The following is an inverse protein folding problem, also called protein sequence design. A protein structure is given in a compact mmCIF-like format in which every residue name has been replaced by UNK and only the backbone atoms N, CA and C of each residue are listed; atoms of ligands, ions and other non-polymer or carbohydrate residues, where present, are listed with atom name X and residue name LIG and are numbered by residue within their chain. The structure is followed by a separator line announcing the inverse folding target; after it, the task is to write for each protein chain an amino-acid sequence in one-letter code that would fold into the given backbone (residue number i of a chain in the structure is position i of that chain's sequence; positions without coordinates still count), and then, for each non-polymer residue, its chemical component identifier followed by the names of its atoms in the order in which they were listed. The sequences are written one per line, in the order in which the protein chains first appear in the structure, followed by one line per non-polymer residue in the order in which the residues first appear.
data_IF_050923540581
#
_entry.id   IF_050923540581
#
_cell.length_a   1.000
_cell.length_b   1.000
_cell.length_c   1.000
_cell.angle_alpha   90.00
_cell.angle_beta   90.00
_cell.angle_gamma   90.00
#
_symmetry.space_group_name_H-M   'P 1'
#
loop_
_entity.id
_entity.type
_entity.pdbx_description
1 polymer ?
#
# COMPACT_ATOMS: atom_id res chain seq x y z
N UNK A 1 6.15 1.51 7.57
CA UNK A 1 5.09 1.97 8.97
C UNK A 1 3.98 1.44 8.72
N UNK A 2 3.62 0.79 9.81
CA UNK A 2 2.09 0.68 10.31
C UNK A 2 1.10 1.71 9.68
N UNK A 3 -0.26 1.35 9.07
CA UNK A 3 -1.40 2.76 9.38
C UNK A 3 -2.03 3.43 10.31
N UNK A 4 -1.93 2.13 11.40
CA UNK A 4 -2.33 2.64 12.43
C UNK A 4 -1.25 3.38 13.50
N UNK A 5 0.11 3.32 13.40
CA UNK A 5 0.99 3.86 14.05
C UNK A 5 1.18 5.50 13.17
N UNK A 6 0.91 5.50 11.90
CA UNK A 6 1.18 7.01 11.54
C UNK A 6 -0.33 7.77 11.70
N UNK A 7 -1.42 7.18 11.81
CA UNK A 7 -2.69 8.17 12.30
C UNK A 7 -2.23 8.52 13.92
N UNK A 8 -1.63 7.37 14.31
CA UNK A 8 -1.61 8.18 15.70
C UNK A 8 -0.09 9.14 16.19
N UNK A 9 0.66 9.01 15.20
CA UNK A 9 2.08 9.69 14.93
C UNK A 9 1.64 11.07 14.09
N UNK A 10 1.04 11.01 13.57
CA UNK A 10 0.30 12.84 13.27
C UNK A 10 -0.50 13.20 14.05
N UNK A 11 -1.88 12.31 14.91
CA UNK A 11 -2.55 12.75 15.60
C UNK A 11 -2.03 13.18 17.19
N UNK A 12 -0.95 12.73 17.50
CA UNK A 12 0.40 13.04 18.81
C UNK A 12 0.81 14.46 18.50
N UNK A 13 1.18 14.60 17.21
CA UNK A 13 2.11 15.57 16.61
C UNK A 13 3.73 15.39 16.57
N UNK A 14 3.84 13.83 16.43
CA UNK A 14 5.47 12.94 16.48
C UNK A 14 5.37 13.43 14.74
N UNK A 15 4.44 13.46 14.02
CA UNK A 15 4.72 13.83 12.72
C UNK A 15 3.60 14.57 11.96
N UNK A 16 3.89 15.56 11.37
CA UNK A 16 3.10 16.85 10.62
C UNK A 16 1.92 16.32 9.45
N UNK A 17 2.95 15.49 8.79
CA UNK A 17 1.79 15.10 7.57
C UNK A 17 2.15 12.80 8.06
N UNK A 18 1.13 12.38 7.34
CA UNK A 18 1.24 10.78 7.03
C UNK A 18 0.94 10.24 5.37
N UNK A 19 1.32 9.69 5.01
CA UNK A 19 0.96 9.26 3.50
C UNK A 19 0.04 7.89 3.73
N UNK A 20 -1.18 7.94 3.48
CA UNK A 20 -2.04 6.32 3.14
C UNK A 20 -2.86 6.42 2.16
N UNK A 21 -3.46 5.57 1.82
CA UNK A 21 -4.31 5.23 0.78
C UNK A 21 -5.92 5.04 1.26
N UNK A 22 -6.90 5.59 0.79
CA UNK A 22 -8.26 5.03 0.55
C UNK A 22 -8.59 4.77 -0.83
N UNK A 23 -9.72 3.50 -0.29
CA UNK A 23 -10.29 2.85 -1.49
C UNK A 23 -11.61 2.39 -0.93
N UNK A 24 -12.89 1.63 -1.80
CA UNK A 24 -14.01 1.79 -1.53
C UNK A 24 -14.26 1.08 -0.32
N UNK A 25 -13.50 0.05 0.01
CA UNK A 25 -13.52 -1.20 1.26
C UNK A 25 -13.22 -0.35 2.76
N UNK A 26 -11.84 0.37 2.92
CA UNK A 26 -11.07 0.89 3.95
C UNK A 26 -11.77 2.63 4.14
N UNK A 27 -12.29 3.30 3.21
CA UNK A 27 -12.71 4.68 3.03
C UNK A 27 -13.55 4.89 4.38
N UNK A 28 -14.24 4.27 4.26
CA UNK A 28 -15.58 4.31 5.60
C UNK A 28 -15.23 4.74 7.29
N UNK A 29 -14.25 3.48 7.26
CA UNK A 29 -13.52 2.87 8.43
C UNK A 29 -12.43 4.38 8.65
N UNK A 30 -11.31 4.37 8.25
CA UNK A 30 -10.49 5.47 7.89
C UNK A 30 -11.04 7.01 7.87
N UNK A 31 -11.94 7.35 7.42
CA UNK A 31 -11.90 8.31 6.86
C UNK A 31 -12.79 8.77 9.07
N UNK A 32 -13.65 8.01 9.41
CA UNK A 32 -14.26 7.54 10.65
C UNK A 32 -13.05 7.88 11.93
N UNK A 33 -12.04 7.44 11.97
CA UNK A 33 -10.58 7.23 12.65
C UNK A 33 -9.82 8.86 12.49
N UNK A 34 -10.14 9.06 11.03
CA UNK A 34 -9.38 10.31 11.06
C UNK A 34 -10.18 11.48 11.89
N UNK A 35 -11.41 11.71 11.77
CA UNK A 35 -12.21 12.32 12.08
C UNK A 35 -12.08 12.38 13.94
N UNK A 36 -12.20 11.40 14.07
CA UNK A 36 -12.40 11.07 15.64
C UNK A 36 -10.74 11.51 16.17
N UNK A 37 -9.67 11.35 15.49
CA UNK A 37 -8.34 11.60 15.99
C UNK A 37 -7.97 13.08 15.38
N UNK A 38 -9.03 13.81 14.90
CA UNK A 38 -8.77 15.72 15.09
C UNK A 38 -8.13 16.01 13.32
N UNK A 39 -7.81 14.71 11.98
CA UNK A 39 -6.99 14.48 11.09
C UNK A 39 -7.77 14.34 10.27
N UNK A 40 -7.12 15.48 9.13
CA UNK A 40 -8.53 15.60 7.44
C UNK A 40 -7.16 14.81 6.74
N UNK A 41 -7.98 14.02 5.67
CA UNK A 41 -7.26 13.63 4.74
C UNK A 41 -7.48 14.74 3.17
N UNK A 42 -5.99 15.13 2.88
CA UNK A 42 -6.12 15.31 1.83
C UNK A 42 -5.49 14.25 -0.12
N UNK A 43 -6.43 14.04 -0.76
CA UNK A 43 -6.22 13.35 -1.72
C UNK A 43 -5.19 14.03 -2.71
N UNK A 44 -3.74 13.57 -3.35
CA UNK A 44 -2.74 14.21 -4.30
C UNK A 44 -3.25 13.46 -5.59
N UNK A 45 -3.67 12.44 -5.53
CA UNK A 45 -3.34 11.20 -7.04
C UNK A 45 -4.46 9.90 -6.56
N UNK A 46 -5.50 9.65 -7.57
CA UNK A 46 -5.59 8.17 -8.09
C UNK A 46 -4.61 7.58 -8.76
N UNK A 47 -4.63 6.08 -8.59
CA UNK A 47 -4.55 5.14 -9.16
C UNK A 47 -4.80 3.73 -9.18
N UNK A 48 -5.13 2.74 -9.99
CA UNK A 48 -5.38 1.29 -10.32
C UNK A 48 -4.12 0.40 -9.12
N UNK A 49 -4.67 -0.89 -9.03
CA UNK A 49 -4.19 -1.81 -8.79
C UNK A 49 -3.11 -2.22 -9.62
N UNK A 50 -2.20 -3.02 -9.25
CA UNK A 50 -0.52 -3.66 -9.91
C UNK A 50 -0.34 -4.65 -8.93
N UNK A 51 0.29 -5.66 -9.78
CA UNK A 51 1.25 -6.52 -9.26
C UNK A 51 2.41 -6.14 -8.95
N UNK A 52 3.43 -6.18 -8.06
CA UNK A 52 4.77 -6.33 -7.77
C UNK A 52 5.24 -7.29 -7.92
N UNK A 53 6.49 -7.41 -8.98
CA UNK A 53 7.01 -9.30 -9.58
C UNK A 53 8.23 -8.88 -9.63
N UNK A 54 9.12 -9.94 -8.99
CA UNK A 54 10.39 -9.36 -9.51
C UNK A 54 10.78 -10.22 -11.32
N UNK A 55 11.42 -9.43 -11.79
CA UNK A 55 11.30 -9.24 -13.60
C UNK A 55 11.92 -10.57 -14.21
N UNK A 56 11.99 -11.70 -14.00
CA UNK A 56 12.01 -13.17 -14.15
C UNK A 56 10.27 -14.19 -13.47
N UNK A 57 9.75 -13.25 -12.82
CA UNK A 57 8.58 -14.21 -12.12
C UNK A 57 7.69 -14.61 -13.71
N UNK A 58 7.46 -15.73 -13.52
CA UNK A 58 6.33 -16.25 -15.13
C UNK A 58 5.50 -15.33 -15.16
N UNK A 59 4.54 -14.39 -14.28
CA UNK A 59 3.67 -13.33 -15.41
C UNK A 59 4.29 -12.10 -15.78
N UNK A 60 6.02 -11.55 -15.25
CA UNK A 60 6.51 -11.07 -15.21
C UNK A 60 6.44 -9.56 -16.90
N UNK A 61 5.97 -10.55 -17.86
CA UNK A 61 6.03 -10.03 -19.54
C UNK A 61 4.46 -10.05 -20.09
N UNK A 62 3.50 -10.15 -19.21
CA UNK A 62 2.19 -9.87 -19.20
C UNK A 62 1.74 -8.46 -19.52
N UNK A 63 0.86 -8.07 -20.14
CA UNK A 63 0.76 -6.68 -20.21
C UNK A 63 -0.83 -6.41 -19.12
N UNK A 64 -1.43 -7.13 -19.13
CA UNK A 64 -2.31 -7.35 -17.65
C UNK A 64 -2.77 -8.25 -17.33
N UNK A 65 -2.87 -8.35 -15.85
CA UNK A 65 -3.16 -9.89 -15.17
C UNK A 65 -4.89 -9.92 -14.34
N UNK A 66 -4.99 -11.36 -14.53
CA UNK A 66 -6.46 -11.21 -13.37
C UNK A 66 -5.98 -11.61 -11.96
N UNK A 67 -6.65 -11.37 -10.53
CA UNK A 67 -6.05 -11.74 -9.46
C UNK A 67 -6.11 -13.11 -9.27
N UNK A 68 -6.87 -13.97 -10.31
CA UNK A 68 -6.74 -15.42 -10.61
C UNK A 68 -5.30 -15.75 -11.09
N UNK A 69 -4.93 -15.49 -12.02
CA UNK A 69 -3.70 -15.39 -12.21
C UNK A 69 -2.24 -15.30 -11.54
N UNK A 70 -2.71 -14.89 -9.80
CA UNK A 70 -1.76 -14.55 -9.11
C UNK A 70 -2.39 -15.72 -8.00
N UNK A 71 -3.16 -16.38 -8.11
CA UNK A 71 -3.53 -17.49 -7.05
C UNK A 71 -2.41 -18.43 -7.09
N UNK A 72 -1.81 -18.92 -8.15
CA UNK A 72 -0.59 -20.20 -8.19
C UNK A 72 0.51 -19.67 -7.11
N UNK A 73 0.51 -18.31 -6.87
CA UNK A 73 1.56 -17.47 -6.20
C UNK A 73 1.47 -17.16 -4.73
N UNK A 74 2.41 -16.97 -4.02
CA UNK A 74 2.25 -16.75 -2.73
C UNK A 74 1.86 -14.99 -2.44
N UNK A 75 1.19 -14.26 -1.91
CA UNK A 75 0.76 -12.97 -2.06
C UNK A 75 1.59 -12.51 -0.64
N UNK A 76 2.74 -11.46 -0.55
CA UNK A 76 3.45 -10.90 0.24
C UNK A 76 2.85 -9.97 0.68
N UNK A 77 2.45 -9.70 1.87
CA UNK A 77 1.47 -8.34 2.90
C UNK A 77 2.44 -8.34 4.11
N UNK A 78 2.74 -6.85 4.08
CA UNK A 78 3.64 -6.41 5.32
C UNK A 78 2.33 -6.74 7.03
N UNK A 79 2.96 -7.03 8.16
CA UNK A 79 2.57 -7.43 8.67
C UNK A 79 1.90 -5.86 9.79
N UNK A 80 0.89 -5.91 9.97
CA UNK A 80 -0.37 -4.78 10.67
C UNK A 80 0.14 -4.75 12.32
N UNK A 81 0.62 -5.92 13.04
CA UNK A 81 1.18 -5.88 14.43
C UNK A 81 -0.30 -6.31 14.82
N UNK A 82 -0.59 -5.42 15.77
CA UNK A 82 -1.77 -5.70 16.91
C UNK A 82 -3.33 -5.15 16.36
N UNK A 83 -2.84 -4.17 15.22
CA UNK A 83 -3.99 -3.48 14.36
C UNK A 83 -4.20 -4.32 13.22
N UNK A 84 -4.33 -5.68 12.98
CA UNK A 84 -4.44 -6.48 12.53
C UNK A 84 -5.97 -6.74 11.79
N UNK A 85 -6.56 -5.65 11.52
CA UNK A 85 -7.87 -5.39 10.60
C UNK A 85 -7.73 -5.12 9.29
N UNK A 86 -8.29 -5.76 8.06
CA UNK A 86 -8.00 -5.79 6.69
C UNK A 86 -7.72 -3.86 6.38
N UNK A 87 -8.73 -2.81 7.09
CA UNK A 87 -8.86 -1.66 6.95
C UNK A 87 -7.64 -1.07 7.20
N UNK A 88 -6.51 -1.44 7.83
CA UNK A 88 -5.46 -0.99 7.93
C UNK A 88 -4.20 -1.59 7.08
N UNK A 89 -4.65 -2.19 6.07
CA UNK A 89 -3.51 -3.45 5.55
C UNK A 89 -3.37 -2.46 4.08
N UNK A 90 -1.63 -2.10 4.05
CA UNK A 90 -1.40 -1.51 2.97
C UNK A 90 -1.75 -1.94 1.51
N UNK A 91 -1.81 -3.45 1.23
CA UNK A 91 -2.38 -3.65 0.27
C UNK A 91 -3.85 -3.77 -0.12
N UNK A 92 -4.01 -2.85 -1.40
CA UNK A 92 -5.44 -3.34 -2.20
C UNK A 92 -5.74 -4.71 -1.97
N UNK A 93 -7.25 -4.86 -2.30
CA UNK A 93 -7.49 -6.03 -2.09
C UNK A 93 -7.47 -7.36 -1.03
N UNK A 94 -7.32 -6.64 0.63
CA UNK A 94 -6.75 -7.01 1.41
C UNK A 94 -7.54 -8.50 2.02
N UNK A 95 -9.13 -8.05 1.53
CA UNK A 95 -10.01 -9.05 2.02
C UNK A 95 -10.45 -10.34 1.09
N UNK A 96 -9.65 -10.03 -0.10
CA UNK A 96 -9.78 -11.26 -1.05
C UNK A 96 -8.53 -12.63 -0.54
N UNK A 97 -9.75 -13.83 -0.89
CA UNK A 97 -9.23 -15.14 -0.70
C UNK A 97 -8.30 -15.67 -0.90
N UNK A 98 -6.91 -15.19 -0.94
CA UNK A 98 -5.48 -15.51 -1.20
C UNK A 98 -5.27 -16.97 -0.95
N UNK A 99 -4.93 -18.01 -1.67
CA UNK A 99 -4.61 -19.80 -1.59
C UNK A 99 -3.22 -19.26 -0.38
N UNK A 100 -2.32 -18.22 -0.38
CA UNK A 100 -1.48 -18.40 0.58
C UNK A 100 -0.86 -17.02 0.37
N UNK A 101 -0.77 -16.89 1.71
CA UNK A 101 -0.04 -15.55 2.43
C UNK A 101 0.84 -15.70 3.29
N UNK A 102 2.08 -14.85 2.86
CA UNK A 102 2.76 -14.79 3.85
C UNK A 102 3.12 -13.02 3.83
N UNK A 103 3.43 -13.23 5.58
CA UNK A 103 3.86 -11.64 6.06
C UNK A 103 4.62 -11.26 6.42
N UNK A 104 5.80 -10.78 5.96
CA UNK A 104 6.61 -9.76 6.16
C UNK A 104 6.62 -8.62 6.94
N UNK A 105 7.87 -8.32 7.83
CA UNK A 105 7.99 -7.36 8.49
C UNK A 105 9.02 -5.98 8.34
N UNK A 106 9.26 -6.58 7.03
CA UNK A 106 10.36 -5.61 6.54
C UNK A 106 10.16 -5.49 4.76
N UNK A 107 10.51 -4.53 4.27
CA UNK A 107 10.91 -4.68 2.73
C UNK A 107 12.34 -5.50 2.52
N UNK A 108 13.13 -5.71 2.71
CA UNK A 108 14.03 -6.49 2.58
C UNK A 108 13.90 -8.01 2.21
N UNK A 109 13.48 -8.34 3.16
CA UNK A 109 12.63 -9.82 3.34
C UNK A 109 11.38 -9.52 2.48
N UNK A 110 10.61 -9.18 2.31
CA UNK A 110 9.83 -9.07 1.31
C UNK A 110 10.57 -9.20 -0.13
N UNK A 111 11.47 -8.50 -0.69
CA UNK A 111 12.01 -8.87 -2.08
C UNK A 111 12.45 -9.90 -2.02
N UNK A 112 13.50 -10.16 -0.63
CA UNK A 112 13.75 -11.81 -0.86
C UNK A 112 12.63 -13.24 -1.34
N UNK A 113 11.48 -13.07 -1.06
CA UNK A 113 10.36 -14.11 -0.85
C UNK A 113 9.89 -13.75 -2.48
N UNK A 114 10.04 -12.38 -2.53
CA UNK A 114 9.85 -12.26 -4.03
C UNK A 114 10.44 -12.90 -5.26
N UNK A 115 12.07 -12.90 -5.33
CA UNK A 115 12.53 -13.76 -5.83
C UNK A 115 12.38 -15.52 -5.33
N UNK A 116 12.93 -15.47 -4.57
CA UNK A 116 13.04 -17.16 -3.72
C UNK A 116 11.58 -17.93 -4.18
N UNK A 117 10.29 -17.03 -4.28
CA UNK A 117 9.34 -18.11 -4.11
C UNK A 117 8.12 -17.70 -5.28
N UNK A 118 8.82 -17.12 -6.34
CA UNK A 118 8.16 -16.63 -7.17
C UNK A 118 6.62 -15.77 -6.74
N UNK A 119 7.17 -14.97 -5.25
CA UNK A 119 6.13 -14.14 -4.74
C UNK A 119 5.83 -12.67 -5.22
N UNK A 120 4.49 -12.21 -5.55
CA UNK A 120 4.17 -10.67 -5.36
C UNK A 120 3.62 -10.60 -4.10
N UNK A 121 3.65 -8.49 -4.09
CA UNK A 121 2.80 -7.77 -3.45
C UNK A 121 1.81 -7.06 -4.52
N UNK A 122 1.01 -6.39 -3.55
CA UNK A 122 -0.21 -5.40 -4.25
C UNK A 122 0.11 -4.18 -3.98
N UNK A 123 0.74 -2.99 -5.30
CA UNK A 123 0.97 -1.97 -4.89
C UNK A 123 0.25 -0.72 -6.32
N UNK A 124 0.65 0.61 -6.29
CA UNK A 124 -0.26 1.60 -6.53
C UNK A 124 0.73 1.67 -7.92
N UNK A 125 1.60 0.66 -8.38
CA UNK A 125 2.14 0.93 -9.85
C UNK A 125 3.22 2.47 -9.98
N UNK A 126 3.51 2.63 -9.01
CA UNK A 126 4.29 4.07 -8.79
C UNK A 126 5.79 3.42 -8.20
N UNK A 127 6.68 3.06 -8.98
CA UNK A 127 7.85 2.83 -8.99
C UNK A 127 8.97 3.82 -8.95
N UNK A 128 10.00 3.74 -7.65
CA UNK A 128 11.09 4.88 -8.06
C UNK A 128 12.27 3.62 -8.46
N UNK A 129 13.02 3.38 -9.80
CA UNK A 129 13.79 2.99 -10.04
C UNK A 129 14.79 2.98 -9.53
N UNK A 130 15.31 3.75 -9.25
CA UNK A 130 16.63 4.54 -8.62
C UNK A 130 16.59 3.92 -7.19
N UNK A 131 15.69 3.68 -6.46
CA UNK A 131 15.24 3.23 -5.44
C UNK A 131 15.49 1.64 -4.67
N UNK A 132 14.48 1.16 -6.10
CA UNK A 132 14.14 -0.25 -6.07
C UNK A 132 15.13 -1.31 -7.36
N UNK A 133 15.60 -0.63 -8.11
CA UNK A 133 16.67 -0.96 -9.29
C UNK A 133 15.59 -1.61 -10.05
N UNK A 134 16.07 -1.71 -11.92
CA UNK A 134 15.32 -2.74 -12.26
C UNK A 134 14.80 -3.93 -12.62
N UNK A 135 14.91 -4.71 -11.26
CA UNK A 135 14.66 -5.85 -11.02
C UNK A 135 13.89 -6.45 -10.75
N UNK A 136 12.76 -5.41 -10.74
CA UNK A 136 11.40 -5.89 -10.08
C UNK A 136 10.42 -4.71 -11.35
N UNK A 137 9.12 -5.43 -11.95
CA UNK A 137 8.03 -4.89 -12.49
C UNK A 137 6.61 -4.93 -11.68
N UNK A 138 6.22 -3.29 -11.96
CA UNK A 138 4.18 -3.24 -11.63
C UNK A 138 3.78 -3.94 -13.02
N UNK A 139 2.88 -4.78 -12.71
CA UNK A 139 2.18 -5.69 -13.91
C UNK A 139 0.14 -5.08 -13.69
N UNK A 140 -0.10 -4.44 -14.68
CA UNK A 140 -1.60 -3.37 -14.14
C UNK A 140 -2.40 -4.90 -13.96
N UNK A 141 -3.40 -4.49 -12.91
CA UNK A 141 -4.43 -5.38 -12.87
C UNK A 141 -5.79 -5.14 -13.46
N UNK A 142 -6.39 -6.46 -14.14
CA UNK A 142 -8.07 -5.61 -15.01
C UNK A 142 -9.03 -5.31 -13.71
N UNK A 143 -8.68 -5.28 -12.28
CA UNK A 143 -9.62 -4.94 -11.69
C UNK A 143 -9.52 -3.34 -11.40
N UNK A 144 -11.27 -2.66 -11.51
CA UNK A 144 -11.62 -1.43 -11.79
C UNK A 144 -11.40 -0.29 -10.77
N UNK A 145 -11.07 -1.29 -9.42
CA UNK A 145 -10.97 -0.58 -7.99
C UNK A 145 -9.65 0.24 -7.63
N UNK A 146 -9.47 1.45 -7.25
CA UNK A 146 -8.74 2.24 -7.29
C UNK A 146 -8.21 2.61 -6.10
N UNK A 147 -7.00 3.26 -5.71
CA UNK A 147 -6.48 3.77 -4.73
C UNK A 147 -6.33 5.68 -4.74
N UNK A 148 -6.78 5.68 -3.91
CA UNK A 148 -6.97 7.72 -3.83
C UNK A 148 -5.60 7.51 -2.95
N UNK A 149 -4.74 8.08 -3.34
CA UNK A 149 -3.35 8.18 -2.24
C UNK A 149 -3.18 9.27 -1.80
N UNK A 150 -2.86 9.87 -0.76
CA UNK A 150 -2.81 10.82 -0.61
C UNK A 150 -2.02 11.18 1.20
N UNK A 151 -2.58 12.42 1.69
CA UNK A 151 -2.04 12.87 3.29
C UNK A 151 -2.89 12.94 4.38
N UNK A 152 -2.55 12.92 5.17
CA UNK A 152 -3.69 13.15 6.76
C UNK A 152 -2.59 14.21 7.23
N UNK A 153 -3.19 15.32 7.57
CA UNK A 153 -2.75 16.24 8.82
C UNK A 153 -3.74 16.43 9.75
N UNK A 154 -3.05 17.50 10.79
CA UNK A 154 -4.15 17.85 11.80
C UNK A 154 -5.18 19.03 11.26
N UNK A 155 -6.26 18.89 11.70
CA UNK A 155 -7.04 20.12 10.94
C UNK A 155 -6.61 21.41 11.59
N UNK A 156 -6.63 22.46 10.83
CA UNK A 156 -6.23 23.76 11.18
C UNK A 156 -4.86 23.95 11.51
N UNK A 157 -4.03 22.89 10.82
CA UNK A 157 -3.23 23.19 10.63
C UNK A 157 -2.06 23.57 10.20
N UNK A 158 -0.82 24.50 9.59
CA UNK A 158 -0.19 25.36 8.60
C UNK A 158 0.60 24.19 8.52
N UNK A 159 0.89 24.33 7.14
CA UNK A 159 1.80 22.90 6.22
C UNK A 159 3.15 23.58 6.14
N UNK A 160 4.33 23.24 7.15
CA UNK A 160 5.58 24.09 7.18
C UNK A 160 6.45 23.86 5.22
N UNK A 161 7.03 24.91 5.15
CA UNK A 161 7.85 24.42 4.11
C UNK A 161 8.35 23.42 3.32
N UNK A 162 8.73 22.91 4.28
CA UNK A 162 9.51 21.35 3.97
C UNK A 162 8.43 20.25 3.29
N UNK A 163 6.82 20.04 4.13
CA UNK A 163 6.08 19.46 3.92
C UNK A 163 5.47 19.75 2.34
N UNK A 164 5.52 21.49 2.04
CA UNK A 164 5.21 21.77 1.02
C UNK A 164 5.57 21.38 -0.48
N UNK A 165 6.88 20.82 0.37
CA UNK A 165 7.58 20.42 -1.04
C UNK A 165 7.72 18.97 -1.32
N UNK A 166 7.64 18.54 -0.29
CA UNK A 166 7.48 16.78 -0.20
C UNK A 166 6.40 16.07 -1.16
#
# INVERSE_FOLDING_TARGET
TKTADVIRDVSTDKSQIGILYLNEFNEKVLTKLFRDAGLEFTELFSCGAYAYVWKNHPLANREEISIQDLQEYPCLAFEQGNSNSFYFAEEIFSTYDYKRVIKACDRATMLNLMVGLNGYTLCSGIICEELNGSDYRAIPLEQKERMHIGYVMRKNEIMSPICRKY
#
